data_IF_144780282540
#
_entry.id   IF_144780282540
#
_cell.length_a   1.000
_cell.length_b   1.000
_cell.length_c   1.000
_cell.angle_alpha   90.00
_cell.angle_beta   90.00
_cell.angle_gamma   90.00
#
_symmetry.space_group_name_H-M   'P 1'
#
loop_
_entity.id
_entity.type
_entity.pdbx_description
1 polymer ?
#
# COMPACT_ATOMS: atom_id res chain seq x y z
N UNK A 1 0.88 10.24 21.10
CA UNK A 1 0.87 9.35 21.56
C UNK A 1 -0.52 9.15 21.27
N UNK A 2 -0.99 8.12 20.07
CA UNK A 2 -2.64 7.65 20.52
C UNK A 2 -2.38 6.45 21.80
N UNK A 3 -3.27 6.60 21.98
CA UNK A 3 -4.06 5.05 22.97
C UNK A 3 -4.90 4.28 22.20
N UNK A 4 -4.25 3.62 21.91
CA UNK A 4 -5.45 2.42 21.16
C UNK A 4 -6.65 2.69 20.91
N UNK A 5 -6.93 3.22 19.64
CA UNK A 5 -8.42 3.63 19.26
C UNK A 5 -9.46 2.47 18.25
N UNK A 6 -8.74 1.74 18.58
CA UNK A 6 -9.40 0.69 17.78
C UNK A 6 -9.70 0.77 15.74
N UNK A 7 -10.66 0.11 15.28
CA UNK A 7 -11.23 0.19 14.07
C UNK A 7 -11.83 1.57 13.91
N UNK A 8 -10.97 2.76 12.56
CA UNK A 8 -11.01 4.07 12.70
C UNK A 8 -11.51 4.31 11.50
N UNK A 9 -12.79 4.92 10.43
CA UNK A 9 -13.16 5.43 9.79
C UNK A 9 -11.98 6.63 8.99
N UNK A 10 -11.09 6.03 7.70
CA UNK A 10 -9.94 6.72 7.79
C UNK A 10 -9.89 6.89 6.48
N UNK A 11 -8.68 7.95 5.15
CA UNK A 11 -8.47 7.83 4.35
C UNK A 11 -7.27 7.54 3.99
N UNK A 12 -6.91 6.29 3.41
CA UNK A 12 -5.31 6.00 2.83
C UNK A 12 -5.28 6.57 1.95
N UNK A 13 -3.87 6.51 1.57
CA UNK A 13 -3.52 6.70 -0.27
C UNK A 13 -3.06 5.18 -0.21
N UNK A 14 -3.53 4.83 -1.24
CA UNK A 14 -2.77 3.67 -2.40
C UNK A 14 -2.01 3.90 -3.20
N UNK A 15 -0.99 3.28 -3.50
CA UNK A 15 -0.18 3.93 -4.77
C UNK A 15 -0.69 2.76 -6.08
N UNK A 16 -0.61 3.51 -7.27
CA UNK A 16 -0.48 2.22 -8.10
C UNK A 16 0.51 2.31 -8.87
N UNK A 17 0.89 3.03 -8.59
CA UNK A 17 2.53 3.02 -9.54
C UNK A 17 3.56 4.13 -8.60
N UNK A 18 4.23 3.00 -8.50
CA UNK A 18 6.07 3.84 -7.71
C UNK A 18 7.36 3.81 -8.84
N UNK A 19 7.50 4.58 -8.67
CA UNK A 19 9.09 4.84 -9.07
C UNK A 19 10.32 5.30 -8.07
N UNK A 20 11.10 4.49 -8.29
CA UNK A 20 12.62 4.87 -7.26
C UNK A 20 13.46 5.52 -8.34
N UNK A 21 13.93 6.61 -7.41
CA UNK A 21 15.28 6.92 -8.35
C UNK A 21 16.03 5.96 -8.53
N UNK A 22 16.46 6.06 -9.88
CA UNK A 22 17.92 5.44 -10.17
C UNK A 22 19.28 5.36 -9.63
N UNK A 23 19.33 6.66 -9.09
CA UNK A 23 20.68 7.04 -8.27
C UNK A 23 19.77 7.62 -6.97
N UNK A 24 21.02 7.55 -6.09
CA UNK A 24 20.57 8.36 -4.81
C UNK A 24 21.11 9.56 -5.14
N UNK A 25 20.35 10.91 -4.37
CA UNK A 25 20.23 12.04 -4.14
C UNK A 25 20.61 12.06 -2.90
N UNK A 26 21.52 13.29 -2.44
CA UNK A 26 22.10 13.57 -0.64
C UNK A 26 21.64 12.65 -0.11
N UNK A 27 21.88 11.27 -0.34
CA UNK A 27 22.14 10.20 0.03
C UNK A 27 20.83 9.48 1.19
N UNK A 28 19.89 9.84 -0.63
CA UNK A 28 18.61 9.04 -0.40
C UNK A 28 17.60 8.76 -1.77
N UNK A 29 17.22 7.61 -1.72
CA UNK A 29 16.94 7.34 -3.24
C UNK A 29 15.75 7.85 -2.78
N UNK A 30 14.85 8.66 -4.12
CA UNK A 30 14.14 9.46 -4.17
C UNK A 30 12.82 8.70 -4.50
N UNK A 31 11.41 8.47 -4.42
CA UNK A 31 10.54 7.90 -5.48
C UNK A 31 9.45 9.08 -5.50
N UNK A 32 8.85 8.80 -6.98
CA UNK A 32 7.83 8.90 -7.24
C UNK A 32 6.43 8.34 -7.29
N UNK A 33 6.01 8.84 -6.97
CA UNK A 33 4.42 7.95 -6.62
C UNK A 33 3.36 8.25 -7.15
N UNK A 34 2.73 7.40 -7.63
CA UNK A 34 0.67 7.76 -8.06
C UNK A 34 0.33 6.94 -7.11
N UNK A 35 -0.85 7.28 -7.25
CA UNK A 35 -2.08 6.70 -6.16
C UNK A 35 -3.24 7.95 -5.96
N UNK A 36 -4.28 7.11 -5.03
CA UNK A 36 -5.33 8.00 -4.24
C UNK A 36 -5.62 7.82 -3.41
N UNK A 37 -6.05 8.64 -2.78
CA UNK A 37 -6.69 8.59 -1.34
C UNK A 37 -7.74 7.89 -1.29
N UNK A 38 -8.31 6.56 -0.38
CA UNK A 38 -9.49 5.83 -0.29
C UNK A 38 -10.30 5.78 1.20
N UNK A 39 -11.46 5.74 0.93
CA UNK A 39 -11.76 5.79 2.37
C UNK A 39 -11.63 4.03 2.62
N UNK A 40 -11.27 3.95 4.07
CA UNK A 40 -11.10 2.48 4.70
C UNK A 40 -11.56 2.77 6.25
N UNK A 41 -11.49 1.41 6.83
CA UNK A 41 -11.26 0.98 7.84
C UNK A 41 -10.34 0.97 8.65
N UNK A 42 -9.47 1.41 9.22
CA UNK A 42 -7.90 1.13 9.91
C UNK A 42 -8.06 0.53 11.19
N UNK A 43 -7.06 0.08 12.11
CA UNK A 43 -7.02 0.34 13.88
C UNK A 43 -5.89 1.44 13.80
N UNK A 44 -6.36 2.01 14.79
CA UNK A 44 -5.46 2.95 15.09
C UNK A 44 -4.30 2.50 16.40
N UNK A 45 -3.20 2.21 16.26
CA UNK A 45 -2.82 1.39 17.25
C UNK A 45 -2.25 2.41 18.20
N UNK A 46 -1.87 1.66 20.05
CA UNK A 46 -1.15 2.28 20.42
C UNK A 46 0.29 2.55 19.97
N UNK A 47 1.00 4.02 20.08
CA UNK A 47 2.12 4.31 19.81
C UNK A 47 1.82 4.97 18.58
N UNK A 48 0.40 4.78 17.42
CA UNK A 48 0.62 6.13 16.72
C UNK A 48 0.64 7.15 16.56
N UNK A 49 1.31 8.44 15.89
CA UNK A 49 1.40 9.80 15.95
C UNK A 49 -0.30 10.49 15.49
N UNK A 50 -0.84 11.22 16.07
CA UNK A 50 -1.87 11.81 15.97
C UNK A 50 -0.75 13.95 15.49
N UNK A 51 -1.52 13.96 14.50
CA UNK A 51 -0.63 15.22 14.05
C UNK A 51 -2.08 16.15 13.39
N UNK A 52 -2.89 17.15 14.51
CA UNK A 52 -4.29 17.54 14.25
C UNK A 52 -3.18 19.15 13.11
N UNK A 53 -4.08 18.81 12.26
CA UNK A 53 -3.28 20.26 10.94
C UNK A 53 -4.04 21.71 11.39
N UNK A 54 -4.97 21.92 12.32
CA UNK A 54 -5.72 23.03 13.17
C UNK A 54 -4.43 23.77 13.85
N UNK A 55 -3.27 23.79 13.57
CA UNK A 55 -2.02 24.16 14.31
C UNK A 55 -1.38 25.89 13.17
N UNK A 56 -0.09 25.87 14.34
CA UNK A 56 0.19 27.13 13.57
C UNK A 56 1.61 26.61 12.14
N UNK A 57 1.84 25.29 12.24
CA UNK A 57 2.41 24.69 11.64
C UNK A 57 1.64 23.94 10.56
N UNK A 58 0.62 23.92 10.47
CA UNK A 58 -0.28 23.33 9.46
C UNK A 58 0.08 23.10 8.28
N UNK A 59 1.06 24.22 7.50
CA UNK A 59 1.37 23.77 6.17
C UNK A 59 2.90 23.04 5.66
N UNK A 60 3.28 23.42 7.18
CA UNK A 60 4.99 22.90 7.20
C UNK A 60 4.22 20.66 7.37
N UNK A 61 3.35 20.71 7.81
CA UNK A 61 2.52 19.27 8.01
C UNK A 61 2.11 18.49 7.01
N UNK A 62 1.50 19.59 6.10
CA UNK A 62 0.80 19.33 5.05
C UNK A 62 2.36 19.22 3.57
N UNK A 63 3.02 20.06 4.08
CA UNK A 63 4.47 19.48 2.91
C UNK A 63 5.25 18.86 3.14
N UNK A 64 5.11 18.34 4.33
CA UNK A 64 5.88 17.25 4.70
C UNK A 64 4.90 16.07 4.36
N UNK A 65 3.85 15.42 4.61
CA UNK A 65 3.32 14.46 5.03
C UNK A 65 1.59 14.25 3.21
N UNK A 66 1.87 14.86 2.65
CA UNK A 66 0.76 15.11 1.52
C UNK A 66 1.89 13.93 0.54
N UNK A 67 1.27 13.21 -0.08
CA UNK A 67 2.21 12.30 -0.77
C UNK A 67 2.04 12.91 -2.00
N UNK A 68 1.53 13.77 -2.60
CA UNK A 68 1.43 14.52 -4.08
C UNK A 68 2.41 16.06 -3.66
N UNK A 69 3.20 16.38 -2.52
CA UNK A 69 3.84 17.53 -2.28
C UNK A 69 5.16 17.19 -2.74
N UNK A 70 5.62 18.01 -3.38
CA UNK A 70 7.00 17.85 -4.30
C UNK A 70 8.29 17.41 -3.59
N UNK A 71 8.05 18.36 -2.23
CA UNK A 71 9.28 17.94 -1.32
C UNK A 71 9.19 17.20 0.13
N UNK A 72 7.69 16.57 -0.24
CA UNK A 72 7.33 15.37 0.86
C UNK A 72 8.11 14.32 1.09
N UNK A 73 8.11 14.02 2.46
CA UNK A 73 8.68 13.07 3.12
C UNK A 73 9.09 11.42 1.84
N UNK A 74 7.74 11.34 1.90
CA UNK A 74 7.48 10.41 0.81
C UNK A 74 8.22 10.18 -0.47
N UNK A 75 8.15 12.06 -1.58
CA UNK A 75 9.03 12.32 -2.28
C UNK A 75 10.30 11.71 -2.29
N UNK A 76 10.81 12.21 -1.07
CA UNK A 76 12.57 11.52 -0.69
C UNK A 76 12.95 10.47 0.37
N UNK A 77 11.59 9.42 -0.39
CA UNK A 77 12.21 8.07 0.01
C UNK A 77 12.11 7.58 1.33
N UNK A 78 11.79 8.57 2.48
CA UNK A 78 11.60 8.33 3.36
C UNK A 78 10.67 6.95 4.25
N UNK A 79 9.60 6.63 3.21
CA UNK A 79 8.23 5.80 3.04
C UNK A 79 8.80 4.46 2.18
N UNK A 80 10.05 4.49 1.48
CA UNK A 80 10.39 3.44 0.11
C UNK A 80 9.71 2.27 0.74
N UNK A 81 10.26 1.50 2.05
CA UNK A 81 9.89 0.29 2.74
C UNK A 81 8.03 0.10 2.50
N UNK A 82 7.32 1.07 2.37
CA UNK A 82 6.41 0.85 2.11
C UNK A 82 5.77 0.36 0.54
N UNK A 83 6.53 0.30 -0.31
CA UNK A 83 6.09 0.02 -1.65
C UNK A 83 6.95 -0.79 -2.10
N UNK A 84 8.36 -1.10 -1.33
CA UNK A 84 9.25 -2.29 -1.65
C UNK A 84 8.06 -3.58 -1.27
N UNK A 85 8.69 -4.40 -2.50
CA UNK A 85 7.83 -6.07 -2.41
C UNK A 85 8.95 -6.69 -1.93
N UNK A 86 8.48 -7.09 -0.55
CA UNK A 86 9.22 -8.20 0.40
C UNK A 86 9.01 -9.50 0.15
N UNK A 87 9.96 -10.28 -0.19
CA UNK A 87 10.03 -11.50 -0.47
C UNK A 87 9.32 -12.59 0.20
N UNK A 88 8.08 -12.14 0.10
CA UNK A 88 7.56 -12.96 1.20
C UNK A 88 6.91 -14.76 0.71
N UNK A 89 7.16 -14.67 -1.28
CA UNK A 89 7.03 -15.98 -1.73
C UNK A 89 8.17 -16.40 -2.79
N UNK A 90 8.81 -17.27 -2.53
CA UNK A 90 9.38 -17.37 -3.72
C UNK A 90 8.86 -17.81 -5.05
N UNK A 91 9.09 -17.99 -5.81
CA UNK A 91 8.21 -17.86 -7.16
C UNK A 91 8.09 -19.11 -7.49
N UNK A 92 8.36 -20.18 -7.03
CA UNK A 92 7.66 -21.74 -7.01
C UNK A 92 7.17 -22.27 -5.68
N UNK A 93 6.86 -21.56 -4.94
CA UNK A 93 5.85 -21.44 -3.78
C UNK A 93 4.34 -20.96 -4.59
N UNK A 94 5.02 -19.99 -5.25
CA UNK A 94 3.83 -19.12 -5.98
C UNK A 94 2.80 -19.70 -6.65
N UNK A 95 3.60 -20.67 -7.37
CA UNK A 95 2.84 -21.10 -8.58
C UNK A 95 2.71 -22.70 -7.63
N UNK A 96 2.94 -23.50 -6.83
CA UNK A 96 2.33 -23.94 -6.20
C UNK A 96 0.71 -23.68 -5.61
N UNK A 97 1.08 -22.77 -4.70
CA UNK A 97 -0.12 -21.67 -4.30
C UNK A 97 -1.27 -21.84 -5.44
N UNK A 98 -0.46 -21.09 -6.61
CA UNK A 98 -1.47 -20.77 -7.66
C UNK A 98 -3.06 -22.04 -8.42
N UNK A 99 -1.86 -23.27 -8.12
CA UNK A 99 -2.39 -24.82 -8.51
C UNK A 99 -3.65 -25.42 -6.96
N UNK A 100 -2.93 -25.02 -5.78
CA UNK A 100 -3.83 -25.22 -4.82
C UNK A 100 -4.94 -24.52 -4.85
N UNK A 101 -4.97 -23.38 -4.86
CA UNK A 101 -6.23 -22.42 -5.05
C UNK A 101 -6.89 -22.87 -6.35
N UNK A 102 -6.74 -22.98 -7.80
CA UNK A 102 -7.06 -23.01 -8.39
C UNK A 102 -7.87 -24.65 -8.29
N UNK A 103 -7.04 -25.22 -7.61
CA UNK A 103 -7.77 -27.12 -7.62
C UNK A 103 -9.38 -26.68 -6.91
N UNK A 104 -8.87 -25.90 -5.23
CA UNK A 104 -9.85 -25.47 -4.44
C UNK A 104 -11.32 -25.13 -4.71
N UNK A 105 -10.95 -23.94 -5.14
CA UNK A 105 -11.77 -23.11 -5.85
C UNK A 105 -12.34 -22.89 -7.00
N UNK A 106 -13.35 -23.39 -7.80
CA UNK A 106 -13.50 -23.41 -9.03
C UNK A 106 -14.20 -21.95 -9.63
N UNK A 107 -15.02 -20.96 -8.69
CA UNK A 107 -15.40 -19.79 -8.78
C UNK A 107 -13.86 -19.10 -9.25
N UNK A 108 -12.95 -19.65 -8.44
CA UNK A 108 -11.85 -18.29 -8.33
C UNK A 108 -10.81 -18.73 -9.79
N UNK A 109 -11.15 -20.32 -10.11
CA UNK A 109 -10.67 -20.44 -11.15
C UNK A 109 -11.59 -20.12 -12.60
N UNK A 110 -13.24 -19.80 -12.44
CA UNK A 110 -13.59 -19.11 -13.44
C UNK A 110 -12.86 -17.86 -13.81
N UNK A 111 -13.11 -16.93 -12.50
CA UNK A 111 -12.49 -15.42 -12.42
C UNK A 111 -10.94 -15.16 -13.27
N UNK A 112 -10.30 -16.20 -12.94
CA UNK A 112 -8.78 -16.13 -13.37
C UNK A 112 -9.07 -16.41 -14.63
N UNK A 113 -9.71 -17.32 -15.22
CA UNK A 113 -9.35 -17.66 -16.95
C UNK A 113 -10.62 -16.82 -17.80
N UNK A 114 -11.42 -16.19 -17.25
CA UNK A 114 -12.08 -14.55 -17.42
C UNK A 114 -11.03 -13.61 -17.87
N UNK A 115 -10.23 -13.58 -16.95
CA UNK A 115 -9.25 -12.11 -16.69
C UNK A 115 -7.89 -12.94 -17.82
N UNK A 116 -7.58 -13.75 -18.12
CA UNK A 116 -6.84 -14.26 -18.88
C UNK A 116 -7.59 -13.77 -20.30
N UNK A 117 -8.77 -13.97 -20.45
CA UNK A 117 -9.53 -13.84 -21.53
C UNK A 117 -9.62 -12.15 -22.06
N UNK A 118 -10.03 -11.66 -20.84
CA UNK A 118 -10.27 -10.17 -21.07
C UNK A 118 -8.77 -9.28 -21.07
N UNK A 119 -7.80 -9.31 -20.35
CA UNK A 119 -6.95 -8.79 -20.25
C UNK A 119 -5.68 -9.99 -21.14
N UNK A 120 -5.13 -9.04 -21.94
CA UNK A 120 -4.02 -9.74 -22.67
C UNK A 120 -2.86 -8.79 -21.90
N UNK A 121 -2.29 -7.79 -21.36
CA UNK A 121 -1.15 -7.53 -20.33
C UNK A 121 -1.10 -8.56 -19.21
N UNK A 122 -2.19 -8.68 -18.88
CA UNK A 122 -2.43 -9.84 -17.70
C UNK A 122 -1.89 -11.22 -18.16
N UNK A 123 -2.58 -11.65 -19.45
CA UNK A 123 -2.14 -13.07 -20.19
C UNK A 123 -0.61 -13.13 -20.33
N UNK A 124 0.43 -12.49 -20.84
CA UNK A 124 1.13 -11.83 -20.94
C UNK A 124 2.19 -11.92 -20.38
N UNK A 125 2.05 -11.97 -18.95
CA UNK A 125 2.51 -11.52 -17.97
C UNK A 125 2.43 -12.73 -16.48
N UNK A 126 3.62 -13.68 -16.45
CA UNK A 126 3.82 -14.47 -15.34
C UNK A 126 3.68 -13.83 -13.69
N UNK A 127 4.70 -12.89 -14.00
CA UNK A 127 4.49 -12.52 -12.60
C UNK A 127 2.66 -11.76 -11.72
N UNK A 128 2.46 -11.09 -13.26
CA UNK A 128 0.95 -10.12 -12.84
C UNK A 128 0.05 -11.78 -12.55
N UNK A 129 0.01 -12.65 -13.00
CA UNK A 129 -0.55 -14.33 -12.90
C UNK A 129 -0.45 -14.38 -11.52
N UNK A 130 0.79 -15.01 -11.11
CA UNK A 130 1.23 -15.17 -10.09
C UNK A 130 0.34 -14.72 -8.78
N UNK A 131 0.63 -12.96 -8.87
CA UNK A 131 0.25 -12.12 -8.18
C UNK A 131 -1.27 -11.80 -7.99
N UNK A 132 -1.88 -12.47 -8.80
CA UNK A 132 -3.23 -12.76 -8.57
C UNK A 132 -3.87 -13.42 -7.67
N UNK A 133 -2.91 -14.77 -7.47
CA UNK A 133 -3.20 -15.52 -6.40
C UNK A 133 -2.78 -15.14 -5.06
N UNK A 134 -1.81 -14.63 -5.21
CA UNK A 134 -0.64 -14.03 -3.95
C UNK A 134 -1.12 -13.51 -3.19
N UNK A 135 -2.02 -12.54 -3.56
CA UNK A 135 -2.94 -11.82 -3.15
C UNK A 135 -3.73 -12.04 -2.26
N UNK A 136 -4.44 -13.31 -2.57
CA UNK A 136 -5.40 -14.12 -1.79
C UNK A 136 -4.60 -15.03 -0.78
N UNK A 137 -3.90 -15.25 -0.89
CA UNK A 137 -2.75 -16.35 0.34
C UNK A 137 -3.01 -15.59 1.61
N UNK A 138 -2.84 -16.21 3.02
CA UNK A 138 -2.84 -15.91 4.14
C UNK A 138 -1.61 -14.87 4.53
N UNK A 139 -0.28 -14.91 3.86
CA UNK A 139 0.94 -14.19 3.56
C UNK A 139 0.65 -12.70 3.03
N UNK A 140 -0.02 -12.78 2.46
CA UNK A 140 -0.18 -11.67 1.36
C UNK A 140 0.12 -10.44 2.80
N UNK A 141 0.77 -8.81 2.33
CA UNK A 141 0.82 -8.12 2.82
C UNK A 141 -0.06 -7.00 2.64
N UNK A 142 -1.44 -6.82 3.13
CA UNK A 142 -2.29 -5.30 2.73
C UNK A 142 -1.40 -4.22 2.55
N UNK A 143 -0.58 -4.46 3.34
CA UNK A 143 -0.04 -3.17 3.96
C UNK A 143 1.12 -2.15 2.47
N UNK A 144 1.33 -3.38 1.34
CA UNK A 144 1.86 -2.97 0.40
C UNK A 144 1.41 -2.02 -0.63
N UNK A 145 1.61 -0.75 -1.21
CA UNK A 145 1.30 -0.11 -1.72
C UNK A 145 0.70 0.76 -0.51
N UNK A 146 0.83 0.66 0.45
CA UNK A 146 0.21 1.69 1.23
C UNK A 146 0.84 2.94 2.18
N UNK A 147 0.68 3.90 1.61
CA UNK A 147 1.53 5.15 2.52
C UNK A 147 0.87 4.99 3.90
N UNK A 148 1.83 4.98 5.06
CA UNK A 148 1.94 4.92 6.17
C UNK A 148 1.60 6.15 6.95
N UNK A 149 1.01 7.29 6.16
CA UNK A 149 0.10 8.56 6.81
C UNK A 149 -1.44 8.20 6.56
N UNK A 150 -2.12 8.23 7.11
CA UNK A 150 -3.52 8.49 7.51
C UNK A 150 -4.14 9.13 7.22
N UNK A 151 -5.38 9.93 6.85
CA UNK A 151 -6.39 11.13 7.58
C UNK A 151 -7.64 11.24 7.84
N UNK A 152 -8.03 11.59 8.87
CA UNK A 152 -9.46 11.52 9.60
C UNK A 152 -9.96 13.02 9.69
N UNK A 153 -10.90 13.36 9.59
CA UNK A 153 -11.58 14.58 9.83
C UNK A 153 -12.54 14.06 11.09
N UNK A 154 -12.16 12.92 12.11
CA UNK A 154 -13.05 12.24 13.11
C UNK A 154 -11.49 13.14 14.21
N UNK A 155 -11.69 14.18 14.80
CA UNK A 155 -10.77 14.18 15.89
C UNK A 155 -10.93 13.15 17.23
N UNK A 156 -9.54 12.35 17.33
CA UNK A 156 -9.73 11.14 18.58
C UNK A 156 -9.82 11.62 19.94
N UNK A 157 -11.09 10.95 20.52
CA UNK A 157 -10.76 11.02 21.99
C UNK A 157 -9.34 11.42 22.80
N UNK A 158 -8.31 12.13 22.47
CA UNK A 158 -7.32 12.56 23.84
C UNK A 158 -8.00 11.61 25.11
N UNK A 159 -7.29 10.71 25.12
CA UNK A 159 -7.65 10.61 27.17
C UNK A 159 -6.12 10.49 27.68
#
# INVERSE_FOLDING_TARGET
LATAWGQQPVQAFRATQVKFGAQSFEGRQTAAVQGAWQNEARVIGAGDLYVPVNQAKARLVVALLEPRAPDSLLAWGSFNTAFERKEYMEEYVAEDVARAQLAADPALAAQFHQKLADDPAFARSPAARLEFFARRHASWDERLNLYPVLRTDVAPALK
#
